data_IF_384655757202
#
_entry.id   IF_384655757202
#
_cell.length_a   1.000
_cell.length_b   1.000
_cell.length_c   1.000
_cell.angle_alpha   90.00
_cell.angle_beta   90.00
_cell.angle_gamma   90.00
#
_symmetry.space_group_name_H-M   'P 1'
#
loop_
_entity.id
_entity.type
_entity.pdbx_description
1 polymer ?
#
# COMPACT_ATOMS: atom_id res chain seq x y z
N UNK A 1 11.04 21.22 -27.48
CA UNK A 1 11.35 20.10 -27.11
C UNK A 1 11.90 19.38 -26.00
N UNK A 2 12.57 20.08 -24.88
CA UNK A 2 12.99 20.03 -23.85
C UNK A 2 12.21 20.31 -22.98
N UNK A 3 11.02 20.82 -22.79
CA UNK A 3 10.27 21.21 -21.72
C UNK A 3 9.45 20.12 -21.34
N UNK A 4 8.99 19.11 -22.44
CA UNK A 4 8.63 17.91 -22.15
C UNK A 4 9.08 16.53 -21.74
N UNK A 5 10.25 16.65 -22.24
CA UNK A 5 11.40 15.55 -21.66
C UNK A 5 11.61 15.54 -19.95
N UNK A 6 11.57 17.32 -19.45
CA UNK A 6 12.41 17.26 -18.72
C UNK A 6 10.78 17.29 -17.33
N UNK A 7 9.51 17.60 -17.67
CA UNK A 7 8.50 17.24 -17.15
C UNK A 7 8.31 15.72 -16.82
N UNK A 8 8.55 15.21 -18.05
CA UNK A 8 8.44 13.58 -17.91
C UNK A 8 9.17 13.28 -16.70
N UNK A 9 10.30 13.20 -17.02
CA UNK A 9 11.48 12.70 -15.90
C UNK A 9 11.11 13.40 -14.33
N UNK A 10 10.42 14.43 -13.77
CA UNK A 10 9.94 14.87 -13.13
C UNK A 10 9.02 14.16 -12.33
N UNK A 11 7.73 13.80 -13.63
CA UNK A 11 6.48 13.02 -12.78
C UNK A 11 7.33 11.37 -12.81
N UNK A 12 7.77 10.76 -13.11
CA UNK A 12 8.51 9.75 -12.68
C UNK A 12 9.28 9.30 -11.66
N UNK A 13 10.18 10.83 -11.32
CA UNK A 13 10.99 10.39 -9.92
C UNK A 13 9.81 10.54 -8.88
N UNK A 14 8.76 11.81 -9.18
CA UNK A 14 7.79 11.87 -8.23
C UNK A 14 7.12 10.48 -7.88
N UNK A 15 6.93 9.78 -8.91
CA UNK A 15 6.01 8.27 -8.75
C UNK A 15 6.57 7.57 -8.35
N UNK A 16 8.24 7.37 -8.68
CA UNK A 16 9.08 6.14 -7.86
C UNK A 16 9.45 6.58 -6.33
N UNK A 17 9.24 8.15 -5.78
CA UNK A 17 9.23 8.43 -4.80
C UNK A 17 7.79 8.07 -4.33
N UNK A 18 7.30 8.21 -4.46
CA UNK A 18 5.56 8.07 -4.01
C UNK A 18 5.49 6.65 -3.87
N UNK A 19 5.96 5.84 -4.69
CA UNK A 19 6.13 3.92 -4.53
C UNK A 19 6.81 3.71 -3.54
N UNK A 20 7.91 4.32 -3.14
CA UNK A 20 8.67 4.22 -1.83
C UNK A 20 8.61 4.36 -0.49
N UNK A 21 7.98 5.28 -0.68
CA UNK A 21 7.33 6.27 0.49
C UNK A 21 6.11 5.00 0.60
N UNK A 22 5.45 4.85 0.01
CA UNK A 22 4.40 4.15 0.63
C UNK A 22 4.62 2.59 0.82
N UNK A 23 5.51 2.39 0.02
CA UNK A 23 5.69 0.91 0.65
C UNK A 23 6.27 0.53 2.23
N UNK A 24 7.47 1.85 2.41
CA UNK A 24 8.03 1.69 3.67
C UNK A 24 7.64 2.51 4.61
N UNK A 25 7.52 3.38 4.10
CA UNK A 25 6.72 4.70 5.29
C UNK A 25 5.71 4.60 5.53
N UNK A 26 5.10 4.88 4.93
CA UNK A 26 3.32 5.22 4.87
C UNK A 26 2.40 4.10 3.82
N UNK A 27 2.38 2.88 4.77
CA UNK A 27 1.25 2.54 4.04
C UNK A 27 -0.14 2.87 3.94
N UNK A 28 -0.73 3.66 3.08
CA UNK A 28 -2.14 4.42 2.82
C UNK A 28 -3.41 3.46 3.40
N UNK A 29 -3.94 3.92 4.69
CA UNK A 29 -4.91 2.95 5.20
C UNK A 29 -5.66 2.81 3.74
N UNK A 30 -6.03 3.28 2.80
CA UNK A 30 -6.74 3.03 1.23
C UNK A 30 -5.60 1.59 0.71
N UNK A 31 -4.49 1.42 0.47
CA UNK A 31 -4.03 0.53 -0.07
C UNK A 31 -4.24 -0.50 1.15
N UNK A 32 -4.35 -0.91 2.11
CA UNK A 32 -4.60 -1.73 3.69
C UNK A 32 -6.28 -2.15 3.21
N UNK A 33 -6.08 -2.75 2.25
CA UNK A 33 -7.37 -3.52 1.55
C UNK A 33 -8.17 -3.83 2.56
N UNK A 34 -9.35 -3.91 3.02
CA UNK A 34 -10.34 -4.11 4.41
C UNK A 34 -9.64 -5.48 4.83
N UNK A 35 -8.92 -5.49 5.96
CA UNK A 35 -9.00 -6.88 6.42
C UNK A 35 -10.15 -7.92 6.17
N UNK A 36 -10.33 -8.65 4.88
CA UNK A 36 -11.39 -9.66 5.07
C UNK A 36 -11.90 -10.06 6.41
N UNK A 37 -12.80 -9.87 7.39
CA UNK A 37 -13.21 -10.36 8.22
C UNK A 37 -13.30 -12.05 8.18
N UNK A 38 -12.23 -12.55 7.64
CA UNK A 38 -12.48 -14.41 7.27
C UNK A 38 -12.77 -14.56 8.98
N UNK A 39 -14.01 -14.73 9.10
CA UNK A 39 -14.58 -15.88 9.57
C UNK A 39 -13.75 -17.40 8.68
N UNK A 40 -12.57 -17.84 9.35
CA UNK A 40 -12.20 -19.11 8.64
C UNK A 40 -10.68 -19.17 10.02
N UNK A 41 -10.56 -19.51 11.05
CA UNK A 41 -9.80 -18.55 11.90
C UNK A 41 -10.22 -18.35 13.42
N UNK A 42 -12.03 -18.56 13.48
CA UNK A 42 -12.82 -18.84 15.00
C UNK A 42 -12.40 -19.90 14.81
N UNK A 43 -11.78 -20.96 15.51
CA UNK A 43 -11.30 -22.03 15.51
C UNK A 43 -10.25 -22.56 16.94
N UNK A 44 -10.52 -21.10 17.82
CA UNK A 44 -9.99 -21.69 19.12
C UNK A 44 -10.71 -22.52 19.81
N UNK A 45 -10.35 -24.34 19.53
CA UNK A 45 -10.92 -25.40 19.99
C UNK A 45 -10.59 -25.24 21.50
N UNK A 46 -11.17 -24.77 22.38
CA UNK A 46 -11.46 -25.70 23.92
C UNK A 46 -11.09 -25.07 24.78
N UNK A 47 -11.86 -23.60 25.62
CA UNK A 47 -11.82 -23.20 26.88
C UNK A 47 -13.04 -23.39 27.08
N UNK A 48 -13.56 -24.39 27.64
CA UNK A 48 -15.08 -24.00 28.65
C UNK A 48 -15.23 -25.19 29.33
N UNK A 49 -14.40 -24.36 30.56
CA UNK A 49 -14.81 -25.03 31.43
C UNK A 49 -15.71 -23.55 32.22
#
# INVERSE_FOLDING_TARGET
>A
MEILQEILVFITFLFALGYIITKFVWKPAFLSGKKKSGSCGVSDCGCGD
#
